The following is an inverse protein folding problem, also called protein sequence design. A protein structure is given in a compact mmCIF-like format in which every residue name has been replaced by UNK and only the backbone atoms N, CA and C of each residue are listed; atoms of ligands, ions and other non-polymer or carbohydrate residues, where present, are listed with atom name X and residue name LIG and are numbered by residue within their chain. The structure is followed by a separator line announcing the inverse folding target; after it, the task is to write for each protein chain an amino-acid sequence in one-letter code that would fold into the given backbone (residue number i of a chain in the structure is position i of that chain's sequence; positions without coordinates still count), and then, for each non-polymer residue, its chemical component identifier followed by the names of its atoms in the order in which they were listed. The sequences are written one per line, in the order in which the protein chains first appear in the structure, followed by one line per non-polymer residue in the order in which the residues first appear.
data_IF_570080038337
#
_entry.id   IF_570080038337
#
_cell.length_a   1.000
_cell.length_b   1.000
_cell.length_c   1.000
_cell.angle_alpha   90.00
_cell.angle_beta   90.00
_cell.angle_gamma   90.00
#
_symmetry.space_group_name_H-M   'P 1'
#
loop_
_entity.id
_entity.type
_entity.pdbx_description
1 polymer ?
#
# COMPACT_ATOMS: atom_id res chain seq x y z
N UNK A 1 0.89 25.35 -3.66
CA UNK A 1 0.36 24.29 -3.56
C UNK A 1 2.14 23.99 -4.29
N UNK A 2 3.15 22.99 -3.68
CA UNK A 2 4.36 22.70 -4.29
C UNK A 2 4.13 22.05 -5.28
N UNK A 3 4.87 22.43 -6.19
CA UNK A 3 4.84 22.25 -7.51
C UNK A 3 6.10 21.17 -7.54
N UNK A 4 6.21 20.34 -6.91
CA UNK A 4 7.20 19.24 -7.03
C UNK A 4 6.62 18.12 -8.01
N UNK A 5 7.42 18.06 -9.39
CA UNK A 5 7.44 16.58 -9.89
C UNK A 5 7.09 15.43 -9.25
N UNK A 6 6.30 14.78 -10.13
CA UNK A 6 6.18 12.93 -9.47
C UNK A 6 7.63 12.36 -9.21
N UNK A 7 8.71 12.68 -9.81
CA UNK A 7 9.99 12.19 -9.84
C UNK A 7 10.68 12.41 -8.17
N UNK A 8 10.22 13.99 -7.79
CA UNK A 8 10.75 14.26 -6.73
C UNK A 8 9.90 14.16 -5.05
N UNK A 9 8.83 13.81 -5.46
CA UNK A 9 8.03 12.84 -4.34
C UNK A 9 8.80 11.72 -3.68
N UNK A 10 8.48 11.82 -2.71
CA UNK A 10 9.06 10.36 -1.99
C UNK A 10 8.29 9.83 -0.70
N UNK A 11 8.58 8.71 -0.36
CA UNK A 11 7.68 7.90 0.47
C UNK A 11 8.86 7.01 1.70
N UNK A 12 8.85 7.53 3.06
CA UNK A 12 9.61 6.88 3.97
C UNK A 12 8.97 6.32 4.85
N UNK A 13 9.70 5.10 4.93
CA UNK A 13 9.31 4.09 6.22
C UNK A 13 10.30 3.94 6.95
N UNK A 14 10.05 4.18 7.85
CA UNK A 14 11.06 4.53 9.15
C UNK A 14 10.78 2.79 10.56
N UNK A 15 11.18 2.14 11.02
CA UNK A 15 11.85 1.17 12.36
C UNK A 15 12.21 2.06 12.96
N UNK A 16 12.16 2.21 13.67
CA UNK A 16 12.77 2.14 15.16
C UNK A 16 13.61 0.85 16.18
N UNK A 17 14.94 0.84 16.43
CA UNK A 17 15.15 -0.07 16.83
C UNK A 17 14.43 -0.39 18.82
N UNK A 18 14.09 0.87 19.23
CA UNK A 18 13.14 1.20 20.94
C UNK A 18 11.94 0.26 20.41
N UNK A 19 11.57 0.33 19.11
CA UNK A 19 10.14 0.03 18.98
C UNK A 19 9.55 -0.97 17.55
N UNK A 20 10.04 -2.22 17.14
CA UNK A 20 10.40 -2.94 15.88
C UNK A 20 8.73 -3.55 15.90
N UNK A 21 8.01 -2.43 16.43
CA UNK A 21 5.84 -3.07 16.65
C UNK A 21 5.26 -2.03 15.98
N UNK A 22 6.01 -1.01 15.41
CA UNK A 22 4.95 -0.24 14.56
C UNK A 22 6.57 0.77 13.51
N UNK A 23 5.87 0.89 12.05
CA UNK A 23 6.61 1.96 11.61
C UNK A 23 6.06 3.28 11.34
N UNK A 24 6.99 4.28 11.64
CA UNK A 24 6.75 5.85 11.23
C UNK A 24 6.98 5.76 9.62
N UNK A 25 6.04 6.40 8.80
CA UNK A 25 5.61 6.84 7.13
C UNK A 25 5.51 7.93 7.04
N UNK A 26 6.16 8.62 6.70
CA UNK A 26 6.16 9.78 5.97
C UNK A 26 6.03 10.00 4.50
N UNK A 27 5.04 10.40 3.48
CA UNK A 27 4.73 10.38 2.35
C UNK A 27 4.47 11.94 1.78
N UNK A 28 4.91 12.45 1.08
CA UNK A 28 4.30 13.55 -0.07
C UNK A 28 4.04 13.39 -1.58
N UNK A 29 3.69 12.43 -1.72
CA UNK A 29 3.00 12.32 -2.94
C UNK A 29 1.80 11.74 -2.30
N UNK A 30 0.84 12.35 -3.25
CA UNK A 30 -0.46 12.71 -3.02
C UNK A 30 -1.53 10.68 -3.99
N UNK A 31 -0.43 10.22 -4.75
CA UNK A 31 -1.16 8.55 -4.51
C UNK A 31 -0.93 7.85 -3.37
N UNK A 32 0.32 8.12 -2.93
CA UNK A 32 0.60 7.09 -1.38
C UNK A 32 -0.28 8.09 -0.49
N UNK A 33 -0.48 9.25 -0.38
CA UNK A 33 -1.30 9.75 0.54
C UNK A 33 -2.78 8.87 0.82
N UNK A 34 -3.34 9.36 -0.43
CA UNK A 34 -4.89 8.58 -0.59
C UNK A 34 -4.79 7.07 -0.47
N UNK A 35 -3.48 6.51 -0.51
CA UNK A 35 -3.37 4.97 -0.32
C UNK A 35 -3.73 4.76 1.46
N UNK A 36 -2.69 5.29 2.14
CA UNK A 36 -2.31 5.85 3.77
C UNK A 36 -3.71 6.08 4.33
N UNK A 37 -4.47 7.03 3.89
CA UNK A 37 -5.71 7.65 4.14
C UNK A 37 -6.56 6.11 4.42
N UNK A 38 -6.47 5.44 3.60
CA UNK A 38 -7.27 4.35 3.53
C UNK A 38 -6.92 3.46 4.66
N UNK A 39 -6.06 3.15 5.39
CA UNK A 39 -5.74 1.91 6.00
C UNK A 39 -5.31 2.38 7.20
N UNK A 40 -5.00 3.75 7.43
CA UNK A 40 -4.65 4.49 8.73
C UNK A 40 -4.63 6.20 8.98
N UNK A 41 -5.11 6.00 9.87
CA UNK A 41 -5.50 8.21 10.69
C UNK A 41 -4.09 8.44 10.26
N UNK A 42 -3.72 9.58 10.01
CA UNK A 42 -2.28 10.29 10.35
C UNK A 42 -2.21 10.78 11.45
N UNK A 43 -1.14 11.13 12.04
CA UNK A 43 -0.94 11.27 13.67
C UNK A 43 -0.01 12.92 13.44
N UNK A 44 0.45 13.11 12.16
CA UNK A 44 0.95 14.12 12.33
C UNK A 44 0.89 14.68 10.25
N UNK A 45 0.58 16.06 10.57
CA UNK A 45 1.02 16.53 9.27
C UNK A 45 1.94 18.13 8.85
N UNK A 46 2.01 18.08 7.86
CA UNK A 46 2.91 19.30 7.75
C UNK A 46 2.67 19.46 6.61
N UNK A 47 2.93 20.90 6.11
CA UNK A 47 2.78 21.95 4.75
C UNK A 47 3.52 20.87 3.63
N UNK A 48 4.56 20.10 4.02
CA UNK A 48 4.98 18.96 2.61
C UNK A 48 4.09 17.74 2.72
N UNK A 49 3.64 17.10 3.41
CA UNK A 49 3.45 16.23 3.63
C UNK A 49 2.43 15.38 4.83
N UNK A 50 2.13 14.07 5.32
CA UNK A 50 1.50 13.22 6.19
C UNK A 50 2.83 12.09 6.82
N UNK A 51 1.92 11.72 8.02
CA UNK A 51 2.64 11.00 9.25
C UNK A 51 1.53 9.94 9.47
N UNK A 52 1.76 8.78 9.33
CA UNK A 52 1.05 7.61 9.63
C UNK A 52 2.02 6.59 10.34
N UNK A 53 1.20 6.16 11.64
CA UNK A 53 1.37 4.99 12.42
C UNK A 53 1.33 3.70 11.67
N UNK A 54 2.06 2.88 11.44
CA UNK A 54 1.59 1.26 10.72
C UNK A 54 1.79 0.29 11.82
N UNK A 55 1.54 -0.58 11.94
CA UNK A 55 1.47 -1.45 12.86
C UNK A 55 2.20 -2.66 11.68
N UNK A 56 3.92 -3.47 12.91
CA UNK A 56 4.10 -3.93 11.93
C UNK A 56 3.82 -5.66 11.23
N UNK A 57 2.67 -5.57 11.17
CA UNK A 57 1.92 -7.11 10.25
C UNK A 57 1.27 -6.00 9.34
N UNK A 58 1.02 -5.13 9.40
CA UNK A 58 0.70 -4.36 7.88
C UNK A 58 1.44 -3.72 6.95
N UNK A 59 2.94 -3.74 7.18
CA UNK A 59 3.92 -3.45 6.53
C UNK A 59 4.48 -4.66 6.14
N UNK A 60 4.52 -5.37 4.82
CA UNK A 60 4.91 -6.73 4.20
C UNK A 60 6.46 -5.96 3.11
N UNK A 61 7.74 -6.57 3.55
CA UNK A 61 8.59 -6.25 3.20
C UNK A 61 8.26 -7.85 2.09
N UNK A 62 7.49 -7.52 0.56
CA UNK A 62 7.76 -8.68 -0.35
C UNK A 62 9.31 -8.42 -0.85
N UNK A 63 9.87 -9.50 -1.06
CA UNK A 63 10.79 -10.45 -1.74
C UNK A 63 10.26 -9.56 -3.27
N UNK A 64 11.15 -9.80 -4.08
CA UNK A 64 11.16 -9.40 -5.28
C UNK A 64 11.05 -10.92 -5.89
N UNK A 65 9.14 -11.74 -6.60
CA UNK A 65 8.73 -12.56 -6.49
C UNK A 65 9.87 -12.63 -8.13
N UNK A 66 9.83 -14.19 -7.88
CA UNK A 66 11.02 -14.64 -8.96
C UNK A 66 10.21 -14.61 -10.52
N UNK A 67 10.67 -15.27 -11.28
CA UNK A 67 9.48 -15.22 -12.95
C UNK A 67 8.97 -16.15 -13.02
N UNK A 68 8.93 -17.30 -12.03
CA UNK A 68 7.96 -18.37 -11.88
C UNK A 68 6.60 -18.22 -10.99
N UNK A 69 7.32 -17.12 -10.14
CA UNK A 69 6.30 -16.47 -8.67
C UNK A 69 5.19 -15.66 -9.51
N UNK A 70 5.93 -14.36 -10.36
CA UNK A 70 5.02 -14.03 -11.09
C UNK A 70 3.67 -14.11 -12.39
N UNK A 71 4.23 -15.22 -12.78
CA UNK A 71 3.51 -16.38 -13.89
C UNK A 71 2.57 -16.65 -12.92
N UNK A 72 2.56 -17.47 -11.68
CA UNK A 72 1.84 -17.86 -10.85
C UNK A 72 0.73 -16.51 -10.44
N UNK A 73 0.83 -15.68 -9.94
CA UNK A 73 0.51 -14.03 -9.33
C UNK A 73 -0.70 -14.19 -10.82
N UNK A 74 -0.08 -13.98 -12.02
CA UNK A 74 -0.78 -13.39 -13.20
C UNK A 74 -2.02 -14.70 -13.14
N UNK A 75 -1.46 -15.98 -13.46
CA UNK A 75 -2.95 -16.87 -13.56
C UNK A 75 -3.68 -16.59 -12.20
N UNK A 76 -3.71 -16.45 -11.02
CA UNK A 76 -4.46 -16.54 -10.28
C UNK A 76 -5.41 -14.58 -9.97
N UNK A 77 -4.78 -13.88 -10.18
CA UNK A 77 -5.22 -12.48 -10.93
C UNK A 77 -6.47 -12.74 -12.22
N UNK A 78 -6.14 -13.46 -13.29
CA UNK A 78 -7.00 -14.04 -13.92
C UNK A 78 -8.29 -15.03 -13.50
N UNK A 79 -7.67 -15.54 -12.57
CA UNK A 79 -8.94 -16.35 -12.11
C UNK A 79 -9.82 -15.80 -11.44
N UNK A 80 -9.50 -14.63 -10.53
CA UNK A 80 -10.12 -13.98 -9.54
C UNK A 80 -11.02 -13.30 -10.90
N UNK A 81 -10.38 -12.21 -11.36
CA UNK A 81 -10.91 -11.21 -12.28
C UNK A 81 -12.42 -12.13 -12.76
N UNK A 82 -11.96 -13.42 -13.42
CA UNK A 82 -13.20 -14.19 -14.06
C UNK A 82 -14.45 -14.37 -13.20
N UNK A 83 -13.69 -15.07 -11.61
CA UNK A 83 -14.73 -15.43 -10.85
C UNK A 83 -15.20 -13.90 -10.39
N UNK A 84 -15.04 -12.63 -10.17
CA UNK A 84 -15.92 -11.84 -10.13
C UNK A 84 -16.49 -11.44 -11.35
N UNK A 85 -16.36 -11.50 -12.90
CA UNK A 85 -17.12 -11.69 -14.08
C UNK A 85 -18.43 -12.59 -13.55
N UNK A 86 -18.22 -13.67 -13.39
CA UNK A 86 -19.01 -14.92 -13.33
C UNK A 86 -19.91 -15.04 -11.96
N UNK A 87 -19.57 -14.55 -11.12
CA UNK A 87 -20.14 -14.17 -9.70
C UNK A 87 -21.47 -13.81 -9.34
N UNK A 88 -22.16 -13.33 -10.85
CA UNK A 88 -23.57 -12.19 -10.63
C UNK A 88 -24.30 -13.57 -11.04
N UNK A 89 -24.21 -14.67 -11.14
CA UNK A 89 -25.34 -16.26 -11.71
C UNK A 89 -24.73 -17.89 -10.54
N UNK A 90 -25.50 -16.91 -9.07
CA UNK A 90 -25.70 -18.37 -8.29
C UNK A 90 -25.97 -17.74 -7.05
N UNK A 91 -27.07 -17.15 -7.10
CA UNK A 91 -27.82 -17.01 -5.39
C UNK A 91 -29.21 -16.83 -6.01
N UNK A 92 -30.16 -17.98 -6.24
CA UNK A 92 -31.43 -17.67 -6.78
C UNK A 92 -31.88 -19.60 -6.41
N UNK A 93 -32.50 -20.31 -5.71
CA UNK A 93 -33.38 -20.75 -5.45
C UNK A 93 -31.88 -22.64 -5.56
#
# INVERSE_FOLDING_TARGET
MNDLAVSERETHLNLTADNRGVWEVYSDDPVMIRKLDKIAQAHRETPTGKYWMLSADQVRFYRLPSDSERAEYKKRGRRLQRYQQHGVLSAQN
#
